data_IF_166947685236
#
_entry.id   IF_166947685236
#
_cell.length_a   1.000
_cell.length_b   1.000
_cell.length_c   1.000
_cell.angle_alpha   90.00
_cell.angle_beta   90.00
_cell.angle_gamma   90.00
#
_symmetry.space_group_name_H-M   'P 1'
#
loop_
_entity.id
_entity.type
_entity.pdbx_description
1 polymer ?
#
# COMPACT_ATOMS: atom_id res chain seq x y z
N UNK A 1 25.20 -26.00 15.31
CA UNK A 1 24.13 -26.26 16.46
C UNK A 1 22.98 -24.75 16.20
N UNK A 2 22.17 -24.83 16.21
CA UNK A 2 21.17 -24.10 16.51
C UNK A 2 21.52 -22.78 15.32
N UNK A 3 20.40 -21.85 14.46
CA UNK A 3 18.73 -22.00 14.68
C UNK A 3 18.44 -22.17 13.38
N UNK A 4 17.75 -23.14 12.72
CA UNK A 4 16.36 -23.06 12.78
C UNK A 4 15.22 -22.08 11.91
N UNK A 5 15.43 -22.28 10.63
CA UNK A 5 14.76 -21.21 9.75
C UNK A 5 13.08 -21.68 10.75
N UNK A 6 12.97 -20.62 11.02
CA UNK A 6 11.27 -20.69 11.94
C UNK A 6 10.18 -20.70 10.54
N UNK A 7 10.17 -22.01 10.08
CA UNK A 7 8.67 -21.82 9.30
C UNK A 7 7.41 -21.71 10.53
N UNK A 8 7.67 -20.29 9.83
CA UNK A 8 6.27 -19.62 10.48
C UNK A 8 5.48 -19.51 9.31
N UNK A 9 4.25 -19.81 8.23
CA UNK A 9 4.00 -20.28 7.63
C UNK A 9 3.69 -18.93 6.47
N UNK A 10 4.23 -18.73 5.38
CA UNK A 10 3.50 -18.06 3.98
C UNK A 10 3.85 -18.70 2.94
N UNK A 11 2.66 -19.03 2.01
CA UNK A 11 3.04 -19.67 0.86
C UNK A 11 3.38 -18.56 0.55
N UNK A 12 4.45 -18.60 -0.84
CA UNK A 12 4.90 -18.08 -1.88
C UNK A 12 4.76 -16.24 -1.63
N UNK A 13 5.73 -15.46 -2.48
CA UNK A 13 5.41 -13.92 -2.66
C UNK A 13 4.19 -13.69 -4.01
N UNK A 14 3.46 -12.75 -3.42
CA UNK A 14 2.03 -12.64 -3.79
C UNK A 14 2.46 -12.16 -5.52
N UNK A 15 3.47 -11.99 -5.59
CA UNK A 15 3.33 -11.90 -7.10
C UNK A 15 5.31 -11.87 -7.39
N UNK A 16 5.63 -12.76 -8.52
CA UNK A 16 7.53 -12.60 -8.81
C UNK A 16 8.21 -11.49 -8.31
N UNK A 17 9.39 -12.06 -7.76
CA UNK A 17 10.27 -11.13 -7.47
C UNK A 17 10.77 -10.07 -8.15
N UNK A 18 11.02 -10.33 -9.64
CA UNK A 18 10.73 -9.45 -10.57
C UNK A 18 10.44 -8.16 -10.84
N UNK A 19 9.05 -8.14 -10.53
CA UNK A 19 7.87 -7.24 -10.86
C UNK A 19 8.14 -6.23 -9.44
N UNK A 20 8.72 -6.98 -8.21
CA UNK A 20 9.14 -6.29 -7.12
C UNK A 20 10.31 -5.46 -7.41
N UNK A 21 11.31 -6.12 -8.18
CA UNK A 21 12.51 -5.57 -8.26
C UNK A 21 12.19 -4.13 -9.54
N UNK A 22 11.35 -4.66 -10.44
CA UNK A 22 11.17 -3.71 -11.59
C UNK A 22 10.23 -2.82 -11.26
N UNK A 23 9.71 -2.54 -10.46
CA UNK A 23 8.83 -1.73 -9.69
C UNK A 23 9.71 -0.90 -8.69
N UNK A 24 10.90 -1.15 -8.28
CA UNK A 24 11.58 0.11 -7.53
C UNK A 24 10.81 -0.12 -5.86
N UNK A 25 10.16 -1.11 -5.65
CA UNK A 25 9.78 -1.18 -3.88
C UNK A 25 10.97 -1.39 -3.18
N UNK A 26 11.96 -2.31 -3.41
CA UNK A 26 13.21 -2.61 -2.43
C UNK A 26 13.51 -1.23 -1.90
N UNK A 27 14.22 -0.23 -3.02
CA UNK A 27 14.73 0.98 -2.96
C UNK A 27 14.60 2.01 -2.00
N UNK A 28 15.29 2.01 -1.04
CA UNK A 28 14.86 3.10 0.48
C UNK A 28 15.56 4.33 0.22
N UNK A 29 15.74 5.14 1.17
CA UNK A 29 16.47 6.31 1.31
C UNK A 29 17.52 5.98 1.67
N UNK A 30 18.80 7.21 2.01
CA UNK A 30 19.99 7.49 2.49
C UNK A 30 19.90 7.42 4.00
N UNK A 31 18.90 7.62 4.79
CA UNK A 31 18.23 7.52 5.89
C UNK A 31 17.61 6.42 6.70
N UNK A 32 17.76 6.52 7.87
CA UNK A 32 17.45 5.51 8.39
C UNK A 32 16.71 5.88 9.80
N UNK A 33 15.81 5.41 10.47
CA UNK A 33 15.34 5.55 12.05
C UNK A 33 15.59 4.59 12.53
N UNK A 34 15.50 4.10 13.91
CA UNK A 34 15.78 3.35 14.67
C UNK A 34 14.51 2.00 14.78
N UNK A 35 13.38 2.32 14.67
CA UNK A 35 12.44 1.58 14.12
C UNK A 35 12.43 0.84 12.72
N UNK A 36 13.37 1.37 12.02
CA UNK A 36 13.00 0.98 10.51
C UNK A 36 14.21 -0.35 10.47
N UNK A 37 15.20 -0.34 11.71
CA UNK A 37 16.25 -1.30 11.16
C UNK A 37 15.54 -2.73 11.20
N UNK A 38 14.65 -3.49 11.59
CA UNK A 38 14.24 -4.87 11.58
C UNK A 38 13.79 -4.93 9.61
N UNK A 39 13.42 -3.94 9.03
CA UNK A 39 12.75 -3.97 7.43
C UNK A 39 14.22 -3.94 6.66
N UNK A 40 15.22 -3.28 7.01
CA UNK A 40 16.70 -3.19 6.12
C UNK A 40 17.18 -4.20 5.92
N UNK A 41 17.25 -4.95 4.63
CA UNK A 41 18.11 -6.16 4.48
C UNK A 41 19.19 -5.90 3.99
N UNK A 42 19.68 -5.07 3.56
CA UNK A 42 21.36 -4.88 3.04
C UNK A 42 21.35 -3.22 2.90
N UNK A 43 22.88 -2.68 2.96
CA UNK A 43 23.29 -1.34 2.45
C UNK A 43 24.19 -1.53 1.04
N UNK A 44 23.52 -0.56 0.18
CA UNK A 44 24.69 -0.30 -1.37
C UNK A 44 25.17 0.18 -1.08
N UNK A 45 26.82 0.27 -1.72
CA UNK A 45 27.88 0.83 -1.53
C UNK A 45 27.37 2.66 -1.69
N UNK A 46 26.24 2.95 -2.52
CA UNK A 46 25.89 4.38 -2.47
C UNK A 46 25.14 4.79 -1.28
N UNK A 47 25.15 3.97 0.07
CA UNK A 47 24.50 4.59 1.03
C UNK A 47 23.23 4.33 1.14
N UNK A 48 22.14 3.70 0.12
CA UNK A 48 21.08 3.40 -0.12
C UNK A 48 20.56 2.16 0.90
N UNK A 49 19.77 2.00 1.50
CA UNK A 49 18.88 0.67 2.60
C UNK A 49 18.19 -0.29 1.20
N UNK A 50 18.68 -1.45 1.54
CA UNK A 50 17.57 -2.09 0.73
C UNK A 50 16.69 -2.58 1.80
N UNK A 51 15.36 -2.96 1.42
CA UNK A 51 14.25 -2.99 2.11
C UNK A 51 14.08 -5.06 1.82
N UNK A 52 13.42 -5.66 3.01
CA UNK A 52 13.26 -7.05 2.73
C UNK A 52 12.01 -7.20 1.70
N UNK A 53 11.67 -7.47 0.88
CA UNK A 53 10.36 -8.09 0.33
C UNK A 53 9.77 -8.69 1.04
N UNK A 54 10.18 -10.05 1.44
CA UNK A 54 9.35 -10.87 1.87
C UNK A 54 8.45 -10.15 3.13
N UNK A 55 8.90 -9.40 3.95
CA UNK A 55 8.12 -9.10 5.21
C UNK A 55 7.19 -7.63 4.36
N UNK A 56 7.93 -7.33 3.71
CA UNK A 56 7.03 -6.26 2.86
C UNK A 56 5.54 -6.99 1.91
N UNK A 57 5.67 -7.92 1.59
CA UNK A 57 4.43 -9.14 1.44
C UNK A 57 3.63 -9.21 2.37
N UNK A 58 4.67 -9.85 3.78
CA UNK A 58 3.97 -10.01 4.12
C UNK A 58 2.81 -8.98 5.21
N UNK A 59 3.24 -8.01 5.29
CA UNK A 59 2.95 -6.48 5.83
C UNK A 59 1.87 -6.82 4.49
N UNK A 60 1.89 -6.68 3.51
CA UNK A 60 0.51 -6.57 2.77
C UNK A 60 -0.58 -7.34 2.59
N UNK A 61 -0.33 -8.43 3.00
CA UNK A 61 -1.29 -9.36 3.16
C UNK A 61 -1.72 -9.01 4.80
N UNK A 62 -1.29 -8.61 5.21
CA UNK A 62 -1.56 -8.17 6.76
C UNK A 62 -2.63 -7.21 6.80
N UNK A 63 -2.32 -6.36 6.31
CA UNK A 63 -3.19 -4.87 6.14
C UNK A 63 -4.30 -5.00 5.03
N UNK A 64 -4.15 -6.07 4.15
CA UNK A 64 -5.34 -6.43 3.23
C UNK A 64 -5.91 -7.36 4.09
N UNK A 65 -6.08 -8.11 4.98
CA UNK A 65 -6.88 -8.51 5.89
C UNK A 65 -7.79 -7.89 7.10
N UNK A 66 -7.11 -7.17 7.24
CA UNK A 66 -7.15 -5.86 8.57
C UNK A 66 -8.54 -4.85 7.54
N UNK A 67 -8.32 -4.06 6.56
CA UNK A 67 -8.73 -3.58 5.80
C UNK A 67 -10.57 -4.42 5.18
N UNK A 68 -10.23 -5.73 5.09
CA UNK A 68 -11.34 -6.38 4.70
C UNK A 68 -12.59 -6.66 5.79
N UNK A 69 -12.08 -6.29 7.59
CA UNK A 69 -12.82 -6.16 8.25
C UNK A 69 -13.99 -4.97 8.49
N UNK A 70 -13.44 -3.95 7.91
CA UNK A 70 -14.41 -2.48 7.89
C UNK A 70 -15.04 -2.58 6.65
N UNK A 71 -16.39 -1.63 7.00
CA UNK A 71 -17.02 -1.72 6.09
C UNK A 71 -16.36 -0.41 4.63
N UNK A 72 -16.68 -0.60 3.75
CA UNK A 72 -15.85 0.34 2.68
C UNK A 72 -15.94 1.88 2.76
N UNK A 73 -17.19 2.32 3.16
CA UNK A 73 -17.63 3.53 3.27
C UNK A 73 -17.17 4.54 4.41
N UNK A 74 -16.17 3.69 5.40
CA UNK A 74 -15.73 4.10 6.83
C UNK A 74 -14.14 4.16 5.88
N UNK A 75 -13.77 4.06 5.06
CA UNK A 75 -12.25 4.11 4.55
C UNK A 75 -12.36 5.23 4.01
N UNK A 76 -11.34 6.11 4.30
CA UNK A 76 -10.83 7.80 3.80
C UNK A 76 -9.57 7.03 3.18
N UNK A 77 -8.89 7.25 2.10
CA UNK A 77 -7.65 7.44 1.22
C UNK A 77 -7.56 8.68 0.49
N UNK A 78 -6.13 9.01 1.88
CA UNK A 78 -5.77 10.51 1.33
C UNK A 78 -4.18 10.07 0.62
N UNK A 79 -4.12 10.96 -0.34
CA UNK A 79 -2.93 10.89 -1.50
C UNK A 79 -2.63 12.58 -1.71
N UNK A 80 -1.59 13.25 -0.67
CA UNK A 80 -1.31 14.68 -1.27
C UNK A 80 -0.45 14.66 -2.09
N UNK A 81 0.54 13.94 -2.30
CA UNK A 81 1.46 13.97 -3.89
C UNK A 81 0.89 13.54 -4.84
N UNK A 82 1.19 14.20 -6.16
CA UNK A 82 0.69 14.07 -7.51
C UNK A 82 1.30 12.86 -7.69
N UNK A 83 1.99 12.23 -7.37
CA UNK A 83 2.25 10.69 -8.25
C UNK A 83 1.36 9.63 -7.55
N UNK A 84 1.19 10.04 -6.46
CA UNK A 84 -0.10 9.38 -5.28
C UNK A 84 -1.32 9.40 -5.70
N UNK A 85 -2.02 10.60 -5.82
CA UNK A 85 -3.24 10.93 -6.63
C UNK A 85 -4.28 9.65 -7.39
N UNK A 86 -3.24 9.35 -8.77
CA UNK A 86 -3.74 8.78 -9.79
C UNK A 86 -4.21 7.18 -8.84
N UNK A 87 -3.31 6.58 -8.45
CA UNK A 87 -3.21 5.23 -7.68
C UNK A 87 -4.11 5.30 -6.79
N UNK A 88 -4.38 6.36 -5.64
CA UNK A 88 -5.45 6.54 -4.34
C UNK A 88 -6.69 6.84 -4.98
N UNK A 89 -7.16 7.30 -5.80
CA UNK A 89 -8.27 7.58 -6.27
C UNK A 89 -9.13 6.07 -7.24
N UNK A 90 -8.31 5.48 -7.61
CA UNK A 90 -8.47 4.48 -8.56
C UNK A 90 -8.57 3.00 -7.42
N UNK A 91 -7.56 2.75 -6.85
CA UNK A 91 -8.00 2.03 -5.24
C UNK A 91 -9.73 2.36 -4.35
N UNK A 92 -9.64 3.74 -4.10
CA UNK A 92 -10.85 4.12 -3.66
C UNK A 92 -11.94 3.54 -4.54
N UNK A 93 -12.26 4.00 -6.13
CA UNK A 93 -13.00 3.43 -6.53
C UNK A 93 -13.55 2.24 -6.63
N UNK A 94 -12.46 1.49 -6.94
CA UNK A 94 -12.94 -0.06 -6.39
C UNK A 94 -13.09 -0.81 -5.24
N UNK A 95 -12.49 -0.10 -4.20
CA UNK A 95 -13.04 -0.51 -2.76
C UNK A 95 -14.61 0.21 -2.24
N UNK A 96 -15.07 1.39 -3.09
CA UNK A 96 -16.23 2.46 -2.61
C UNK A 96 -15.70 3.01 -1.51
N UNK A 97 -14.78 3.45 -1.53
CA UNK A 97 -14.09 3.94 -0.24
C UNK A 97 -14.15 5.82 -0.69
N UNK A 98 -13.87 6.68 0.75
CA UNK A 98 -13.83 7.68 0.38
C UNK A 98 -12.23 8.32 0.01
N UNK A 99 -12.33 9.21 -1.11
CA UNK A 99 -10.70 9.85 -1.17
C UNK A 99 -10.77 11.48 -0.92
N UNK A 100 -9.90 11.33 -0.70
CA UNK A 100 -9.08 12.96 -0.33
C UNK A 100 -7.31 13.02 -1.12
N UNK A 101 -7.36 13.02 -2.33
CA UNK A 101 -6.29 13.25 -3.58
C UNK A 101 -6.20 14.75 -3.70
N UNK A 102 -4.85 14.98 -3.18
CA UNK A 102 -4.92 16.61 -3.14
C UNK A 102 -4.80 17.40 -1.70
N UNK A 103 -4.54 18.32 -1.16
CA UNK A 103 -4.47 19.17 -0.10
C UNK A 103 -5.64 18.88 1.20
N UNK A 104 -4.94 17.95 1.99
CA UNK A 104 -5.85 17.47 3.13
C UNK A 104 -6.40 18.89 3.84
N UNK A 105 -7.78 19.51 3.84
CA UNK A 105 -7.84 20.53 4.40
C UNK A 105 -8.26 20.35 5.86
N UNK A 106 -7.46 21.38 6.48
CA UNK A 106 -7.10 21.54 8.15
C UNK A 106 -9.09 21.21 8.90
N UNK A 107 -9.49 20.26 9.31
CA UNK A 107 -10.78 20.35 9.83
C UNK A 107 -12.08 19.65 9.25
N UNK A 108 -11.18 18.57 8.23
CA UNK A 108 -12.50 17.77 7.42
C UNK A 108 -12.48 16.87 8.73
N UNK A 109 -11.69 16.84 9.75
CA UNK A 109 -12.39 14.87 10.55
C UNK A 109 -12.91 15.85 11.92
N UNK A 110 -12.84 17.06 11.93
CA UNK A 110 -12.83 17.68 13.06
C UNK A 110 -13.77 18.65 13.51
N UNK A 111 -13.90 19.52 11.97
CA UNK A 111 -14.74 20.62 12.27
C UNK A 111 -16.40 19.96 11.48
N UNK A 112 -17.62 19.75 11.95
CA UNK A 112 -18.90 19.55 11.21
C UNK A 112 -19.32 20.33 10.66
N UNK A 113 -19.22 21.74 10.50
CA UNK A 113 -19.41 22.58 9.41
C UNK A 113 -18.39 23.19 8.79
N UNK A 114 -17.98 22.24 8.03
CA UNK A 114 -17.11 22.12 7.04
C UNK A 114 -17.99 21.35 5.73
N UNK A 115 -18.23 21.86 4.75
CA UNK A 115 -19.12 20.92 3.81
C UNK A 115 -18.27 19.82 3.46
N UNK A 116 -16.92 19.38 3.63
CA UNK A 116 -16.45 18.22 3.68
C UNK A 116 -16.01 17.85 4.67
N UNK A 117 -16.79 17.92 5.43
CA UNK A 117 -16.41 17.45 6.61
C UNK A 117 -16.85 15.55 6.83
N UNK A 118 -15.93 14.84 7.02
CA UNK A 118 -16.25 13.03 6.91
C UNK A 118 -16.46 12.68 8.46
N UNK A 119 -16.90 11.90 9.22
CA UNK A 119 -17.62 11.39 10.17
C UNK A 119 -17.03 10.06 9.84
N UNK A 120 -17.14 9.45 10.62
CA UNK A 120 -16.71 7.32 10.89
C UNK A 120 -16.09 7.22 10.04
N UNK A 121 -14.38 8.06 10.17
CA UNK A 121 -13.48 7.24 9.51
C UNK A 121 -12.46 6.62 10.55
N UNK A 122 -12.46 5.15 10.43
CA UNK A 122 -11.87 3.90 11.14
C UNK A 122 -10.30 3.93 10.99
N UNK A 123 -10.05 4.30 9.61
CA UNK A 123 -8.63 4.03 9.46
C UNK A 123 -8.40 5.29 8.21
N UNK A 124 -6.79 5.55 8.48
CA UNK A 124 -6.27 6.06 7.27
C UNK A 124 -5.25 5.08 7.52
N UNK A 125 -4.93 4.73 6.17
CA UNK A 125 -3.61 4.23 5.37
C UNK A 125 -2.22 5.62 4.96
N UNK A 126 -1.57 5.94 5.88
CA UNK A 126 -0.81 6.90 5.36
C UNK A 126 0.28 5.87 4.17
N UNK A 127 0.28 6.37 3.19
CA UNK A 127 1.17 5.89 2.15
C UNK A 127 2.23 6.80 1.51
N UNK A 128 3.87 6.59 1.61
CA UNK A 128 4.29 7.27 1.42
C UNK A 128 5.49 6.29 0.18
N UNK A 129 5.90 6.88 -0.78
CA UNK A 129 6.91 5.86 -1.43
C UNK A 129 7.27 7.08 -3.16
N UNK A 130 8.67 7.14 -3.01
CA UNK A 130 8.79 8.18 -4.06
C UNK A 130 8.90 8.03 -5.38
N UNK A 131 8.71 6.32 -5.60
CA UNK A 131 8.07 6.22 -6.52
C UNK A 131 7.01 6.08 -7.60
N UNK A 132 6.84 6.32 -8.66
CA UNK A 132 5.56 6.72 -9.54
C UNK A 132 5.44 5.20 -9.25
N UNK A 133 6.25 4.11 -9.92
CA UNK A 133 5.61 2.23 -10.13
C UNK A 133 5.44 1.78 -8.71
N UNK A 134 6.91 2.26 -7.98
CA UNK A 134 6.26 1.68 -6.68
C UNK A 134 5.00 2.08 -5.85
N UNK A 135 4.62 3.09 -6.03
CA UNK A 135 3.31 3.81 -5.30
C UNK A 135 2.11 2.60 -6.39
N UNK A 136 1.97 2.85 -7.31
CA UNK A 136 1.38 1.90 -8.43
C UNK A 136 1.01 0.47 -7.53
N UNK A 137 2.00 -0.39 -7.78
CA UNK A 137 2.24 -1.58 -7.54
C UNK A 137 1.69 -2.17 -6.24
N UNK A 138 1.97 -0.89 -5.14
CA UNK A 138 1.46 -1.32 -3.82
C UNK A 138 -0.07 -1.53 -3.57
N UNK A 139 -0.22 -0.11 -4.21
CA UNK A 139 -1.79 0.42 -4.84
C UNK A 139 -2.79 -1.02 -5.34
N UNK A 140 -1.96 -1.31 -6.23
CA UNK A 140 -2.64 -2.62 -7.29
C UNK A 140 -2.70 -3.60 -5.99
N UNK A 141 -1.80 -4.47 -5.54
CA UNK A 141 -1.52 -5.44 -4.57
C UNK A 141 -2.82 -5.06 -3.49
N UNK A 142 -2.79 -3.59 -3.40
CA UNK A 142 -3.64 -4.04 -1.89
C UNK A 142 -4.62 -3.84 -2.53
N UNK A 143 -5.35 -3.58 -3.50
CA UNK A 143 -6.83 -3.29 -4.09
C UNK A 143 -7.13 -5.26 -4.08
N UNK A 144 -6.18 -5.84 -4.76
CA UNK A 144 -6.25 -7.51 -5.40
C UNK A 144 -6.56 -8.03 -3.97
N UNK A 145 -5.94 -7.84 -2.88
CA UNK A 145 -5.68 -8.67 -1.51
C UNK A 145 -6.89 -8.17 -0.69
N UNK A 146 -7.52 -6.94 -0.99
CA UNK A 146 -8.63 -6.56 -0.34
C UNK A 146 -9.84 -6.98 -0.71
N UNK A 147 -9.71 -7.02 -2.20
CA UNK A 147 -11.33 -7.74 -2.87
C UNK A 147 -11.63 -9.01 -2.58
N UNK A 148 -10.23 -9.80 -2.80
CA UNK A 148 -9.75 -10.99 -2.16
C UNK A 148 -10.65 -11.60 -0.60
N UNK A 149 -10.28 -10.88 -0.03
CA UNK A 149 -10.32 -11.13 1.24
C UNK A 149 -11.98 -11.11 2.01
N UNK A 150 -12.18 -9.89 0.82
CA UNK A 150 -13.73 -9.63 0.81
C UNK A 150 -15.11 -10.46 0.09
N UNK A 151 -14.28 -11.64 -0.39
CA UNK A 151 -14.96 -12.38 -1.22
C UNK A 151 -15.26 -11.99 -2.87
N UNK A 152 -15.29 -10.53 -3.06
CA UNK A 152 -15.78 -9.88 -4.12
C UNK A 152 -14.77 -10.56 -5.41
N UNK A 153 -13.91 -11.24 -5.22
CA UNK A 153 -13.22 -11.63 -6.64
C UNK A 153 -12.87 -12.68 -6.17
N UNK A 154 -12.63 -14.38 -6.74
CA UNK A 154 -12.63 -15.22 -6.46
C UNK A 154 -11.05 -16.11 -6.28
N UNK A 155 -10.69 -15.21 -8.17
CA UNK A 155 -9.49 -15.80 -8.78
C UNK A 155 -8.63 -14.50 -9.31
N UNK A 156 -6.88 -14.66 -8.85
CA UNK A 156 -6.06 -13.23 -9.35
C UNK A 156 -6.36 -13.27 -11.03
N UNK A 157 -7.14 -13.95 -11.45
CA UNK A 157 -7.44 -13.46 -12.75
C UNK A 157 -8.82 -12.56 -13.30
N UNK A 158 -9.13 -12.67 -12.37
CA UNK A 158 -10.63 -12.29 -12.65
C UNK A 158 -10.40 -10.29 -12.37
N UNK A 159 -9.34 -9.63 -11.55
CA UNK A 159 -8.56 -8.82 -12.00
C UNK A 159 -7.97 -7.62 -13.00
N UNK A 160 -9.21 -7.02 -13.40
CA UNK A 160 -8.82 -6.62 -15.17
C UNK A 160 -7.80 -5.05 -14.85
N UNK A 161 -7.05 -5.02 -13.97
CA UNK A 161 -6.87 -3.77 -14.05
C UNK A 161 -4.96 -4.00 -13.88
N UNK A 162 -4.55 -3.52 -14.77
CA UNK A 162 -3.15 -3.54 -14.64
C UNK A 162 -2.24 -2.57 -14.00
N UNK A 163 -0.75 -2.67 -13.44
CA UNK A 163 -0.12 -2.03 -12.53
C UNK A 163 0.02 -0.69 -13.74
N UNK A 164 0.04 -0.44 -14.89
CA UNK A 164 0.13 0.42 -15.36
C UNK A 164 -0.97 1.43 -15.52
N UNK A 165 -2.35 1.09 -15.43
CA UNK A 165 -3.28 1.80 -14.91
C UNK A 165 -3.25 2.81 -13.78
N UNK A 166 -3.17 2.03 -13.13
CA UNK A 166 -2.35 3.12 -11.41
C UNK A 166 -1.26 3.57 -11.39
N UNK A 167 -0.60 3.80 -13.00
CA UNK A 167 0.80 4.84 -12.76
C UNK A 167 0.29 6.16 -13.58
N UNK A 168 0.81 7.33 -12.03
CA UNK A 168 0.05 8.57 -12.45
C UNK A 168 1.10 8.97 -13.94
N UNK A 169 0.44 9.40 -14.43
CA UNK A 169 0.81 10.30 -15.85
C UNK A 169 1.19 11.50 -15.11
N UNK A 170 2.78 11.75 -15.71
CA UNK A 170 3.33 13.15 -15.83
C UNK A 170 2.31 14.63 -15.67
#
# INVERSE_FOLDING_TARGET
MMQEEEQTGVQGLLVPEDVYLTSGVHIGTQQKSADMKPFIYKVRIDGLYVLDIKKTDTRIREAAKFLARFKPENILVVAARQYGQKPARLFAKNLGAKVLAGRFVPGTLTNPNLPEFMDDVDLVVPTNNKGRRALATVYWLLTREVLKARGAVKSDEEFTFTIDDYEASL
#
